data_IF_543090286985
#
_entry.id   IF_543090286985
#
_cell.length_a   1.000
_cell.length_b   1.000
_cell.length_c   1.000
_cell.angle_alpha   90.00
_cell.angle_beta   90.00
_cell.angle_gamma   90.00
#
_symmetry.space_group_name_H-M   'P 1'
#
loop_
_entity.id
_entity.type
_entity.pdbx_description
1 polymer ?
#
# COMPACT_ATOMS: atom_id res chain seq x y z
N UNK A 1 -5.18 -4.15 4.89
CA UNK A 1 -4.05 -4.16 5.50
C UNK A 1 -3.77 -3.32 3.92
N UNK A 2 -2.80 -2.24 4.29
CA UNK A 2 -2.19 -0.99 3.37
C UNK A 2 -1.33 -1.73 3.27
N UNK A 3 -1.13 -1.85 1.62
CA UNK A 3 0.18 -2.00 1.00
C UNK A 3 1.00 -1.35 0.16
N UNK A 4 2.37 -1.22 -0.05
CA UNK A 4 2.70 -0.17 -1.10
C UNK A 4 4.64 -0.56 -0.99
N UNK A 5 3.78 -1.20 -2.59
CA UNK A 5 5.01 -2.30 -2.93
C UNK A 5 4.66 -1.83 -4.32
N UNK A 6 5.42 -2.45 -4.91
CA UNK A 6 5.46 -1.49 -6.76
C UNK A 6 4.62 -2.87 -7.55
N UNK A 7 3.88 -2.30 -7.76
CA UNK A 7 2.03 -2.83 -8.31
C UNK A 7 2.29 -3.66 -10.17
N UNK A 8 2.86 -4.81 -9.40
CA UNK A 8 3.38 -5.71 -10.77
C UNK A 8 2.59 -6.76 -10.70
N UNK A 9 2.29 -7.51 -11.94
CA UNK A 9 1.70 -9.10 -11.68
C UNK A 9 2.45 -9.80 -10.89
N UNK A 10 3.29 -9.77 -10.31
CA UNK A 10 4.04 -10.93 -9.21
C UNK A 10 3.09 -10.35 -7.68
N UNK A 11 3.06 -9.20 -7.61
CA UNK A 11 2.35 -8.54 -6.61
C UNK A 11 0.77 -8.27 -6.48
N UNK A 12 0.04 -8.39 -7.69
CA UNK A 12 -1.24 -9.00 -8.13
C UNK A 12 -1.61 -10.35 -7.14
N UNK A 13 -0.74 -11.27 -7.70
CA UNK A 13 -0.57 -12.74 -7.07
C UNK A 13 -0.57 -12.80 -5.39
N UNK A 14 0.10 -12.04 -4.97
CA UNK A 14 0.71 -11.58 -3.79
C UNK A 14 -0.74 -11.42 -2.92
N UNK A 15 -1.34 -10.00 -3.54
CA UNK A 15 -2.56 -9.05 -3.19
C UNK A 15 -4.07 -9.98 -3.43
N UNK A 16 -4.02 -11.01 -4.17
CA UNK A 16 -4.91 -12.05 -4.18
C UNK A 16 -4.77 -13.13 -3.41
N UNK A 17 -3.77 -13.65 -2.65
CA UNK A 17 -3.31 -14.38 -1.53
C UNK A 17 -3.66 -13.69 -0.46
N UNK A 18 -3.05 -12.40 0.34
CA UNK A 18 -3.92 -12.50 1.41
C UNK A 18 -4.99 -12.43 1.22
N UNK A 19 -5.83 -11.74 -0.06
CA UNK A 19 -7.28 -11.52 0.22
C UNK A 19 -8.13 -13.17 0.49
N UNK A 20 -7.51 -13.70 0.09
CA UNK A 20 -7.96 -15.63 0.26
C UNK A 20 -7.57 -15.65 1.51
N UNK A 21 -6.47 -14.97 2.23
CA UNK A 21 -6.35 -15.67 3.67
C UNK A 21 -7.13 -14.89 4.54
N UNK A 22 -7.89 -14.37 3.74
CA UNK A 22 -9.44 -13.64 4.64
C UNK A 22 -9.24 -11.96 5.00
N UNK A 23 -7.61 -11.29 4.36
CA UNK A 23 -7.75 -9.65 4.59
C UNK A 23 -8.55 -9.19 3.49
N UNK A 24 -8.82 -7.98 4.63
CA UNK A 24 -9.04 -6.91 3.47
C UNK A 24 -7.69 -6.22 3.12
N UNK A 25 -7.79 -5.94 1.70
CA UNK A 25 -6.42 -5.28 1.27
C UNK A 25 -6.39 -3.97 0.39
N UNK A 26 -5.82 -2.86 0.06
CA UNK A 26 -5.60 -1.45 -0.41
C UNK A 26 -4.47 -1.34 -0.53
N UNK A 27 -3.94 -0.59 -1.73
CA UNK A 27 -2.63 -1.22 -2.71
C UNK A 27 -2.33 0.25 -3.47
N UNK A 28 -1.32 0.56 -2.86
CA UNK A 28 -0.26 1.51 -3.33
C UNK A 28 1.30 1.42 -4.01
N UNK A 29 1.60 1.81 -5.50
CA UNK A 29 3.26 1.73 -5.53
C UNK A 29 4.09 1.93 -4.70
N UNK A 30 5.18 1.65 -4.54
CA UNK A 30 6.18 2.25 -3.59
C UNK A 30 7.28 3.35 -4.95
N UNK A 31 6.53 3.40 -6.30
CA UNK A 31 7.55 3.94 -7.42
C UNK A 31 6.61 4.29 -8.20
N UNK A 32 6.74 5.44 -8.88
CA UNK A 32 5.92 5.87 -9.91
C UNK A 32 6.44 5.74 -11.28
N UNK A 33 7.49 4.92 -11.59
CA UNK A 33 7.47 3.94 -12.40
C UNK A 33 7.19 1.99 -12.79
N UNK A 34 7.52 1.54 -11.49
CA UNK A 34 7.13 0.39 -11.80
C UNK A 34 5.56 0.01 -12.12
N UNK A 35 4.98 0.56 -11.61
CA UNK A 35 3.20 0.21 -12.08
C UNK A 35 3.36 -0.75 -13.64
N UNK A 36 2.79 -1.59 -13.77
CA UNK A 36 2.74 -2.70 -14.80
C UNK A 36 1.13 -2.09 -14.64
N UNK A 37 0.00 -1.41 -15.76
CA UNK A 37 -1.06 -0.61 -15.71
C UNK A 37 -1.87 -1.94 -16.15
N UNK A 38 -1.73 -3.12 -16.99
CA UNK A 38 -3.05 -3.99 -17.03
C UNK A 38 -2.63 -5.06 -15.41
N UNK A 39 -1.55 -5.32 -14.88
CA UNK A 39 -1.33 -6.10 -13.28
C UNK A 39 -2.63 -4.95 -12.48
N UNK A 40 -2.55 -3.62 -12.22
CA UNK A 40 -2.74 -2.24 -11.82
C UNK A 40 -4.59 -2.51 -11.96
N UNK A 41 -4.88 -2.96 -13.69
CA UNK A 41 -6.62 -2.84 -14.35
C UNK A 41 -6.87 -4.43 -13.80
N UNK A 42 -6.12 -5.66 -13.46
CA UNK A 42 -7.03 -6.62 -13.19
C UNK A 42 -7.20 -6.44 -11.40
N UNK A 43 -6.56 -5.88 -11.29
CA UNK A 43 -7.04 -5.64 -9.64
C UNK A 43 -8.05 -4.60 -9.29
N UNK A 44 -8.20 -3.66 -9.87
CA UNK A 44 -8.99 -3.12 -10.06
C UNK A 44 -10.42 -3.61 -10.60
N UNK A 45 -10.13 -4.71 -11.17
CA UNK A 45 -11.15 -5.37 -11.96
C UNK A 45 -12.47 -6.09 -11.25
N UNK A 46 -11.12 -6.77 -10.35
CA UNK A 46 -11.72 -7.71 -9.15
C UNK A 46 -12.57 -6.95 -8.19
N UNK A 47 -12.47 -5.66 -7.80
CA UNK A 47 -13.11 -4.24 -6.94
C UNK A 47 -12.16 -4.54 -5.91
N UNK A 48 -10.84 -4.85 -5.98
CA UNK A 48 -9.86 -4.37 -5.05
C UNK A 48 -9.29 -2.97 -4.97
N UNK A 49 -9.44 -2.41 -3.93
CA UNK A 49 -9.11 -1.06 -3.94
C UNK A 49 -7.14 -0.98 -4.17
N UNK A 50 -7.00 -0.67 -5.70
CA UNK A 50 -5.87 -0.09 -5.92
C UNK A 50 -5.86 1.41 -6.26
N UNK A 51 -4.54 2.04 -5.93
CA UNK A 51 -4.61 3.88 -5.97
C UNK A 51 -2.82 3.49 -7.37
N UNK A 52 -2.70 3.11 -8.41
CA UNK A 52 -1.49 3.06 -8.91
C UNK A 52 -1.66 2.91 -10.59
N UNK A 53 -0.65 3.75 -11.10
CA UNK A 53 -0.63 4.12 -12.53
C UNK A 53 1.25 4.48 -12.74
N UNK A 54 1.41 3.72 -13.99
CA UNK A 54 3.10 4.53 -14.58
C UNK A 54 2.76 5.65 -15.05
N UNK A 55 4.04 6.64 -14.29
CA UNK A 55 4.00 7.38 -14.62
C UNK A 55 3.58 8.75 -13.71
N UNK A 56 3.22 8.34 -12.68
CA UNK A 56 2.80 9.12 -11.54
C UNK A 56 3.77 10.57 -11.10
N UNK A 57 3.27 11.74 -10.97
CA UNK A 57 3.76 12.99 -10.43
C UNK A 57 4.43 12.64 -8.80
N UNK A 58 4.98 12.97 -8.72
CA UNK A 58 4.98 13.08 -7.18
C UNK A 58 4.11 13.56 -5.81
N UNK A 59 2.89 14.48 -6.43
CA UNK A 59 1.55 14.70 -5.73
C UNK A 59 0.88 13.43 -5.98
N UNK A 60 0.52 13.04 -6.62
CA UNK A 60 0.24 11.59 -7.43
C UNK A 60 -0.04 10.25 -6.16
N UNK A 61 1.68 10.26 -6.51
CA UNK A 61 2.56 9.38 -5.13
C UNK A 61 1.98 9.21 -4.09
N UNK A 62 1.92 10.55 -3.30
CA UNK A 62 1.75 10.27 -2.05
C UNK A 62 -0.05 10.75 -1.83
N UNK A 63 -0.88 11.23 -2.71
CA UNK A 63 -1.97 10.64 -2.66
C UNK A 63 -2.41 9.50 -2.43
N UNK A 64 -1.84 8.96 -3.77
CA UNK A 64 -2.03 7.31 -3.69
C UNK A 64 -2.19 6.51 -2.71
N UNK A 65 -0.75 6.73 -1.62
CA UNK A 65 -0.23 6.07 -0.46
C UNK A 65 -1.38 6.49 0.29
N UNK A 66 -2.12 7.59 0.22
CA UNK A 66 -3.10 8.46 1.37
C UNK A 66 -4.33 7.72 1.49
N UNK A 67 -4.75 7.44 0.06
CA UNK A 67 -5.79 6.34 -0.13
C UNK A 67 -5.86 4.93 0.58
N UNK A 68 -4.91 4.28 0.51
CA UNK A 68 -4.80 3.39 1.52
C UNK A 68 -5.03 3.35 2.71
N UNK A 69 -4.95 4.34 3.50
CA UNK A 69 -5.09 4.16 5.43
C UNK A 69 -6.53 4.07 5.51
N UNK A 70 -7.64 4.42 4.81
CA UNK A 70 -8.99 4.14 5.05
C UNK A 70 -9.56 3.01 4.24
N UNK A 71 -10.72 2.33 4.99
CA UNK A 71 -11.28 0.90 4.42
C UNK A 71 -12.70 1.31 4.15
N UNK A 72 -13.21 1.00 3.37
CA UNK A 72 -14.67 1.16 3.50
C UNK A 72 -15.21 2.59 3.85
N UNK A 73 -16.73 3.02 3.35
CA UNK A 73 -17.31 3.82 3.45
C UNK A 73 -17.03 4.68 5.07
N UNK A 74 -17.46 3.61 5.96
CA UNK A 74 -16.93 3.72 7.68
C UNK A 74 -15.64 4.54 7.73
N UNK A 75 -14.40 4.70 6.91
CA UNK A 75 -13.69 5.18 6.83
C UNK A 75 -12.52 4.38 8.03
N UNK A 76 -12.69 2.90 8.23
CA UNK A 76 -11.79 2.25 9.09
C UNK A 76 -10.68 2.54 9.10
N UNK A 77 -9.54 2.60 10.09
CA UNK A 77 -8.35 3.06 9.60
C UNK A 77 -7.13 1.53 9.52
N UNK A 78 -6.14 1.61 8.81
CA UNK A 78 -5.62 0.76 8.58
C UNK A 78 -5.29 -0.10 10.15
N UNK A 79 -4.94 -1.11 9.94
CA UNK A 79 -4.20 -2.06 11.48
C UNK A 79 -3.07 -2.90 10.61
N UNK A 80 -2.78 -2.75 9.66
CA UNK A 80 -1.37 -3.47 9.06
C UNK A 80 -0.52 -2.53 7.75
N UNK A 81 0.68 -2.84 8.26
CA UNK A 81 0.76 -2.44 6.91
C UNK A 81 2.06 -3.04 6.29
N UNK A 82 2.35 -3.60 5.08
CA UNK A 82 3.10 -4.15 4.40
C UNK A 82 4.14 -2.90 3.44
N UNK A 83 5.31 -3.11 3.66
CA UNK A 83 5.79 -1.98 3.35
C UNK A 83 7.33 -2.13 2.17
N UNK A 84 7.51 -1.18 1.33
CA UNK A 84 8.55 -1.36 0.17
C UNK A 84 9.48 -0.12 0.37
N UNK A 85 10.47 -0.10 0.85
CA UNK A 85 11.08 1.23 0.80
C UNK A 85 10.45 2.19 2.31
N UNK A 86 9.96 1.84 2.98
CA UNK A 86 9.43 2.64 4.45
C UNK A 86 8.62 3.62 4.41
N UNK A 87 8.03 4.35 2.75
CA UNK A 87 7.38 5.35 2.71
C UNK A 87 6.19 5.38 3.07
N UNK A 88 5.21 4.17 2.77
CA UNK A 88 3.90 4.33 3.59
C UNK A 88 3.96 4.19 5.26
N UNK A 89 5.06 3.65 5.95
CA UNK A 89 5.41 3.67 6.76
C UNK A 89 5.70 4.94 7.41
N UNK A 90 6.71 5.94 7.12
CA UNK A 90 6.89 7.09 7.08
C UNK A 90 5.71 8.15 7.35
N UNK A 91 4.67 8.35 6.24
CA UNK A 91 3.67 8.56 5.76
C UNK A 91 2.83 8.58 7.17
N UNK A 92 2.39 7.28 8.06
CA UNK A 92 2.02 7.40 8.90
C UNK A 92 2.51 8.16 9.98
N UNK A 93 3.41 7.64 10.55
CA UNK A 93 4.29 8.19 12.01
C UNK A 93 4.68 9.75 11.48
N UNK A 94 4.51 10.28 10.63
CA UNK A 94 4.90 11.63 10.08
C UNK A 94 3.83 12.81 10.27
N UNK A 95 2.76 12.21 9.17
CA UNK A 95 1.44 13.00 8.63
C UNK A 95 0.44 12.27 9.71
N UNK A 96 0.34 11.06 10.18
CA UNK A 96 -0.87 10.44 10.45
C UNK A 96 -0.74 9.43 11.88
N UNK A 97 -0.05 10.27 12.51
CA UNK A 97 0.31 9.39 14.00
C UNK A 97 -0.17 8.93 14.86
N UNK A 98 -1.72 9.66 14.86
CA UNK A 98 -2.94 8.75 15.45
C UNK A 98 -3.32 7.84 14.96
N UNK A 99 -3.48 7.07 13.91
CA UNK A 99 -3.75 5.60 13.46
C UNK A 99 -2.56 4.81 14.25
N UNK A 100 -1.33 5.03 14.50
CA UNK A 100 -0.28 4.04 14.90
C UNK A 100 -1.17 3.16 16.34
N UNK A 101 -1.48 3.58 17.17
CA UNK A 101 -2.44 3.14 18.26
C UNK A 101 -3.38 1.89 17.92
N UNK A 102 -3.86 1.89 16.78
CA UNK A 102 -4.61 0.90 15.65
C UNK A 102 -3.72 -0.02 14.89
N UNK A 103 -2.78 0.29 14.50
CA UNK A 103 -1.71 -0.91 14.07
C UNK A 103 -1.07 -1.79 14.61
N UNK A 104 -0.94 -3.10 14.51
CA UNK A 104 -0.76 -4.18 14.91
C UNK A 104 0.69 -4.26 14.37
N UNK A 105 1.29 -4.21 13.35
CA UNK A 105 2.52 -4.46 12.78
C UNK A 105 2.97 -4.15 11.27
N UNK A 106 4.03 -3.88 11.54
CA UNK A 106 4.52 -3.46 9.69
C UNK A 106 5.23 -4.89 9.27
N UNK A 107 5.45 -5.36 8.10
CA UNK A 107 6.24 -5.88 7.09
C UNK A 107 7.25 -4.94 6.56
N UNK A 108 8.19 -5.23 6.03
CA UNK A 108 9.32 -4.13 5.26
C UNK A 108 10.07 -5.28 4.52
N UNK A 109 10.41 -4.84 3.34
CA UNK A 109 10.63 -6.13 2.55
C UNK A 109 12.11 -5.98 2.03
N UNK A 110 12.49 -4.02 2.10
CA UNK A 110 13.57 -3.66 1.38
C UNK A 110 14.58 -3.47 2.94
N UNK A 111 16.25 -3.86 2.34
CA UNK A 111 17.33 -3.48 3.16
C UNK A 111 16.84 -2.03 2.76
N UNK A 112 16.86 -0.94 2.53
CA UNK A 112 16.73 0.77 2.50
C UNK A 112 15.56 1.30 3.63
N UNK A 113 14.29 0.36 3.24
CA UNK A 113 13.10 0.41 4.24
C UNK A 113 13.53 0.14 5.73
N UNK A 114 14.28 -0.98 5.96
CA UNK A 114 14.98 -1.99 7.13
C UNK A 114 15.84 -0.82 7.70
N UNK A 115 16.50 -0.17 7.54
CA UNK A 115 17.31 1.06 8.08
C UNK A 115 16.71 1.83 8.08
N UNK A 116 15.59 2.41 8.27
CA UNK A 116 14.76 3.48 8.21
C UNK A 116 14.01 3.11 9.56
N UNK A 117 13.95 1.90 9.92
CA UNK A 117 13.19 1.61 10.72
C UNK A 117 13.88 1.79 12.48
N UNK A 118 15.32 1.27 12.19
CA UNK A 118 16.10 1.68 13.40
C UNK A 118 16.61 3.02 13.50
#
# INVERSE_FOLDING_TARGET
MAGCLHMTIQTAVLIETLIELGADVQWSSCNIFSTQDHAAAAIAANGIPVFAWKGETLEEYDWCIEQTLFFGDDKKSLSMILDDGGDLTNLVLDKYPELVSGIRGITEETTTGVHRLY
#
